data_IF_910035664301
#
_entry.id   IF_910035664301
#
_cell.length_a   1.000
_cell.length_b   1.000
_cell.length_c   1.000
_cell.angle_alpha   90.00
_cell.angle_beta   90.00
_cell.angle_gamma   90.00
#
_symmetry.space_group_name_H-M   'P 1'
#
loop_
_entity.id
_entity.type
_entity.pdbx_description
1 polymer ?
#
# COMPACT_ATOMS: atom_id res chain seq x y z
N UNK A 1 -9.81 -34.46 21.73
CA UNK A 1 -11.00 -34.45 20.87
C UNK A 1 -10.82 -32.58 20.68
N UNK A 2 -10.94 -32.24 18.94
CA UNK A 2 -10.37 -30.66 18.92
C UNK A 2 -11.59 -29.86 19.16
N UNK A 3 -11.47 -29.16 20.16
CA UNK A 3 -12.01 -27.67 19.66
C UNK A 3 -12.01 -26.67 18.84
N UNK A 4 -12.88 -27.13 17.71
CA UNK A 4 -13.02 -26.31 16.53
C UNK A 4 -13.68 -25.49 16.40
N UNK A 5 -12.83 -24.22 17.49
CA UNK A 5 -13.42 -22.92 17.76
C UNK A 5 -14.46 -22.78 16.61
N UNK A 6 -15.78 -22.72 16.48
CA UNK A 6 -17.00 -22.09 15.53
C UNK A 6 -17.17 -20.15 15.50
N UNK A 7 -15.60 -19.82 14.95
CA UNK A 7 -15.80 -18.55 14.91
C UNK A 7 -16.60 -18.44 13.42
N UNK A 8 -17.88 -18.10 13.57
CA UNK A 8 -18.50 -17.58 12.44
C UNK A 8 -18.53 -16.51 12.31
N UNK A 9 -17.37 -15.80 11.52
CA UNK A 9 -17.18 -14.86 10.63
C UNK A 9 -18.63 -13.94 10.15
N UNK A 10 -18.30 -12.91 11.13
CA UNK A 10 -19.77 -12.08 10.46
C UNK A 10 -19.73 -11.69 9.21
N UNK A 11 -21.02 -11.67 8.43
CA UNK A 11 -20.83 -11.56 6.89
C UNK A 11 -19.83 -9.87 6.97
N UNK A 12 -19.71 -9.02 7.38
CA UNK A 12 -18.98 -7.91 7.64
C UNK A 12 -17.62 -8.29 7.90
N UNK A 13 -16.98 -8.78 9.01
CA UNK A 13 -16.00 -9.41 8.07
C UNK A 13 -15.24 -10.04 7.04
N UNK A 14 -15.91 -10.65 6.44
CA UNK A 14 -15.57 -10.85 5.27
C UNK A 14 -15.54 -9.61 3.85
N UNK A 15 -15.85 -9.24 3.67
CA UNK A 15 -16.40 -7.43 2.92
C UNK A 15 -15.12 -6.73 3.77
N UNK A 16 -14.91 -6.89 4.95
CA UNK A 16 -13.35 -6.21 5.18
C UNK A 16 -12.50 -6.48 4.61
N UNK A 17 -12.57 -8.15 5.02
CA UNK A 17 -11.20 -8.64 4.61
C UNK A 17 -10.94 -8.43 3.20
N UNK A 18 -11.79 -8.72 2.07
CA UNK A 18 -11.89 -8.52 0.66
C UNK A 18 -11.11 -6.87 0.28
N UNK A 19 -11.99 -6.23 1.23
CA UNK A 19 -11.77 -4.49 0.66
C UNK A 19 -10.01 -4.41 1.40
N UNK A 20 -9.58 -4.91 2.61
CA UNK A 20 -8.28 -4.99 3.10
C UNK A 20 -7.21 -5.73 1.99
N UNK A 21 -7.61 -6.91 1.21
CA UNK A 21 -6.95 -7.47 0.00
C UNK A 21 -6.85 -6.80 -1.11
N UNK A 22 -7.81 -5.82 -1.43
CA UNK A 22 -7.81 -5.16 -2.52
C UNK A 22 -6.67 -3.98 -2.53
N UNK A 23 -7.24 -3.38 -1.26
CA UNK A 23 -6.17 -2.32 -0.79
C UNK A 23 -4.39 -2.65 -0.67
N UNK A 24 -4.68 -3.93 -0.46
CA UNK A 24 -2.99 -4.30 -0.41
C UNK A 24 -2.64 -4.84 -1.36
N UNK A 25 -3.09 -5.45 -2.40
CA UNK A 25 -3.11 -5.86 -3.67
C UNK A 25 -2.27 -4.15 -4.65
N UNK A 26 -3.37 -3.58 -4.62
CA UNK A 26 -3.45 -2.16 -5.32
C UNK A 26 -2.10 -1.66 -4.98
N UNK A 27 -2.03 -1.43 -3.36
CA UNK A 27 -0.86 -0.66 -2.60
C UNK A 27 0.71 -1.26 -3.01
N UNK A 28 0.57 -2.66 -2.82
CA UNK A 28 1.78 -3.23 -3.63
C UNK A 28 2.40 -3.19 -5.15
N UNK A 29 1.21 -3.12 -5.95
CA UNK A 29 1.20 -2.35 -6.98
C UNK A 29 2.01 -1.24 -7.41
N UNK A 30 0.87 -0.43 -6.49
CA UNK A 30 1.68 1.78 -6.09
C UNK A 30 3.61 1.45 -5.88
N UNK A 31 3.80 0.44 -4.64
CA UNK A 31 4.60 0.43 -4.38
C UNK A 31 6.33 -0.22 -5.30
N UNK A 32 5.67 -0.69 -5.82
CA UNK A 32 6.15 -0.98 -7.00
C UNK A 32 7.06 -0.03 -7.87
N UNK A 33 5.69 0.22 -8.38
CA UNK A 33 6.17 1.56 -9.35
C UNK A 33 6.96 2.66 -9.01
N UNK A 34 6.93 2.73 -7.90
CA UNK A 34 6.96 3.97 -6.72
C UNK A 34 8.61 3.86 -6.63
N UNK A 35 9.10 2.72 -5.95
CA UNK A 35 10.45 2.27 -6.41
C UNK A 35 11.43 2.25 -6.98
N UNK A 36 10.59 1.93 -8.22
CA UNK A 36 11.56 1.74 -9.61
C UNK A 36 11.63 3.11 -10.16
N UNK A 37 10.36 4.24 -10.13
CA UNK A 37 10.46 5.51 -10.31
C UNK A 37 11.88 6.34 -9.50
N UNK A 38 11.91 5.77 -8.19
CA UNK A 38 12.33 6.31 -7.82
C UNK A 38 14.20 5.66 -7.21
N UNK A 39 13.93 4.46 -7.64
CA UNK A 39 15.65 4.13 -7.50
C UNK A 39 16.06 4.33 -8.93
N UNK A 40 15.87 4.32 -10.07
CA UNK A 40 16.31 4.93 -10.90
C UNK A 40 17.30 6.14 -10.96
N UNK A 41 16.20 7.24 -10.26
CA UNK A 41 17.09 8.50 -10.39
C UNK A 41 18.14 8.35 -9.18
N UNK A 42 17.58 7.52 -8.21
CA UNK A 42 18.43 7.45 -6.76
C UNK A 42 19.93 7.10 -7.25
N UNK A 43 20.17 6.09 -8.04
CA UNK A 43 21.39 5.28 -8.91
C UNK A 43 21.92 5.90 -9.31
N UNK A 44 21.43 6.99 -10.64
CA UNK A 44 21.84 7.95 -11.56
C UNK A 44 22.69 8.68 -10.92
N UNK A 45 22.22 9.39 -9.95
CA UNK A 45 22.63 10.55 -9.07
C UNK A 45 23.92 9.73 -8.15
N UNK A 46 23.65 8.97 -7.68
CA UNK A 46 24.83 8.69 -7.16
C UNK A 46 26.32 8.60 -8.28
N UNK A 47 25.85 7.82 -9.37
CA UNK A 47 27.17 7.92 -10.56
C UNK A 47 27.26 9.34 -11.12
N UNK A 48 26.38 10.34 -11.28
CA UNK A 48 26.58 11.59 -12.23
C UNK A 48 26.95 12.66 -11.49
N UNK A 49 26.28 12.65 -10.21
CA UNK A 49 26.69 13.78 -9.68
C UNK A 49 28.08 13.79 -8.26
N UNK A 50 28.99 14.79 -8.26
CA UNK A 50 29.93 14.49 -7.49
C UNK A 50 29.67 14.26 -5.79
N UNK A 51 28.57 15.43 -5.36
CA UNK A 51 28.23 15.24 -3.91
C UNK A 51 27.37 14.04 -3.66
N UNK A 52 26.61 13.63 -4.33
CA UNK A 52 25.88 12.39 -3.94
C UNK A 52 26.59 11.05 -3.64
N UNK A 53 27.57 11.30 -4.67
CA UNK A 53 28.75 10.31 -4.72
C UNK A 53 29.45 9.65 -3.07
N UNK A 54 29.77 11.50 -3.00
CA UNK A 54 30.74 11.31 -1.45
C UNK A 54 29.85 11.24 -0.27
N UNK A 55 28.72 12.11 -0.46
CA UNK A 55 27.56 12.00 0.47
C UNK A 55 26.08 11.00 1.09
N UNK A 56 26.20 10.53 -0.23
CA UNK A 56 24.89 9.42 0.09
C UNK A 56 25.42 7.99 0.14
N UNK A 57 25.59 7.33 1.11
CA UNK A 57 25.79 6.16 1.42
C UNK A 57 24.64 4.93 0.94
N UNK A 58 25.37 3.75 0.98
CA UNK A 58 24.31 2.48 0.56
C UNK A 58 22.85 2.96 1.02
N UNK A 59 23.06 3.16 3.14
CA UNK A 59 21.98 2.87 3.58
C UNK A 59 20.96 4.14 3.00
N UNK A 60 21.73 5.27 2.69
CA UNK A 60 20.86 6.68 2.52
C UNK A 60 20.14 6.20 1.23
N UNK A 61 20.26 5.36 0.25
CA UNK A 61 20.29 4.95 -1.32
C UNK A 61 18.77 4.13 -0.59
N UNK A 62 19.12 3.13 -0.19
CA UNK A 62 17.83 1.74 0.37
C UNK A 62 16.65 2.76 1.40
N UNK A 63 17.24 3.67 2.31
CA UNK A 63 15.72 4.57 2.80
C UNK A 63 15.22 5.42 1.86
N UNK A 64 15.85 5.93 1.24
CA UNK A 64 15.10 6.95 -0.16
C UNK A 64 14.12 5.67 -1.23
N UNK A 65 14.40 5.00 -1.24
CA UNK A 65 13.88 4.09 -2.01
C UNK A 65 13.05 3.26 -1.36
N UNK A 66 13.09 2.35 -0.02
CA UNK A 66 12.05 2.26 0.87
C UNK A 66 11.19 3.28 1.36
N UNK A 67 11.22 4.65 1.71
CA UNK A 67 10.53 5.36 1.74
C UNK A 67 9.45 5.45 0.66
N UNK A 68 9.70 5.75 -0.33
CA UNK A 68 9.27 5.55 -1.56
C UNK A 68 8.18 4.73 -1.65
N UNK A 69 8.64 3.59 -1.51
CA UNK A 69 7.55 2.48 -1.79
C UNK A 69 6.15 2.25 -0.87
N UNK A 70 6.98 2.73 0.51
CA UNK A 70 5.78 2.90 2.02
C UNK A 70 4.94 3.54 1.34
N UNK A 71 5.34 4.65 1.25
CA UNK A 71 4.20 6.06 0.94
C UNK A 71 3.71 5.41 -0.51
N UNK A 72 3.96 5.00 -1.51
CA UNK A 72 3.20 4.59 -2.79
C UNK A 72 2.15 3.45 -2.15
N UNK A 73 2.49 2.31 -1.51
CA UNK A 73 1.68 1.88 -0.52
C UNK A 73 0.59 2.38 -0.04
N UNK A 74 0.61 2.84 0.92
CA UNK A 74 -0.06 3.52 2.33
C UNK A 74 -0.81 4.74 1.54
N UNK A 75 -1.01 5.77 0.17
CA UNK A 75 -1.29 6.30 -0.22
C UNK A 75 -2.45 5.82 -0.93
N UNK A 76 -2.62 4.23 -1.69
CA UNK A 76 -2.93 3.79 -2.58
C UNK A 76 -3.87 2.75 -1.65
N UNK A 77 -3.51 2.48 -0.50
CA UNK A 77 -4.25 1.32 0.24
C UNK A 77 -5.41 2.44 0.76
N UNK A 78 -5.17 3.37 1.39
CA UNK A 78 -6.13 4.51 1.93
C UNK A 78 -7.11 4.87 1.10
N UNK A 79 -6.71 5.40 -0.08
CA UNK A 79 -7.64 5.52 -1.50
C UNK A 79 -8.69 4.00 -1.41
N UNK A 80 -7.89 3.31 -1.83
CA UNK A 80 -8.83 1.99 -2.05
C UNK A 80 -9.63 1.81 -0.89
N UNK A 81 -9.20 1.67 0.56
CA UNK A 81 -10.09 2.14 1.84
C UNK A 81 -11.33 2.76 2.22
N UNK A 82 -11.50 4.13 2.02
CA UNK A 82 -11.86 5.22 1.40
C UNK A 82 -13.04 4.47 0.26
N UNK A 83 -12.85 4.69 -0.78
CA UNK A 83 -13.77 4.01 -2.10
C UNK A 83 -14.38 3.09 -1.80
N UNK A 84 -13.96 2.04 -1.12
CA UNK A 84 -14.68 0.55 -0.33
C UNK A 84 -15.99 1.27 0.79
N UNK A 85 -15.10 2.08 1.42
CA UNK A 85 -16.24 2.50 2.69
C UNK A 85 -16.86 3.78 2.18
N UNK A 86 -17.19 4.21 0.81
CA UNK A 86 -18.40 5.03 0.26
C UNK A 86 -19.14 4.18 -0.24
N UNK A 87 -18.62 3.48 -0.97
CA UNK A 87 -19.27 2.11 -1.78
C UNK A 87 -20.44 1.38 -0.82
N UNK A 88 -20.16 1.38 0.04
CA UNK A 88 -20.52 0.77 1.31
C UNK A 88 -21.71 1.29 1.83
N UNK A 89 -21.83 2.65 1.69
CA UNK A 89 -22.62 3.59 2.51
C UNK A 89 -23.67 3.67 1.83
N UNK A 90 -23.21 3.84 0.33
CA UNK A 90 -24.18 4.30 -0.93
C UNK A 90 -25.26 2.83 -0.85
N UNK A 91 -25.01 1.89 -1.09
CA UNK A 91 -25.41 0.26 -1.46
C UNK A 91 -26.96 0.74 0.14
N UNK A 92 -26.22 1.37 1.00
CA UNK A 92 -26.66 1.02 2.70
C UNK A 92 -28.04 1.97 2.34
N UNK A 93 -28.10 3.69 1.87
CA UNK A 93 -28.55 4.44 1.27
C UNK A 93 -29.89 4.14 0.34
N UNK A 94 -29.70 3.71 -0.70
CA UNK A 94 -30.13 2.94 -1.80
C UNK A 94 -31.20 1.87 -1.23
N UNK A 95 -30.79 1.04 -0.65
CA UNK A 95 -31.68 -0.33 -0.04
C UNK A 95 -32.71 0.47 1.24
N UNK A 96 -33.07 1.50 1.36
CA UNK A 96 -33.72 2.06 2.72
C UNK A 96 -34.74 2.89 1.55
N UNK A 97 -34.67 3.65 0.12
CA UNK A 97 -35.77 4.17 -0.38
C UNK A 97 -36.28 3.11 -1.36
#
# INVERSE_FOLDING_TARGET
MAARNFLVRSPKEEESSAAVREAVVLGAKNAAIAGTVVAVPTLVSCRVLPWAKHNLNYTAQALIISAACIAGFFITADKTILRNARQNTIGRIDKST
#
